data_IF_214612992802
#
_entry.id   IF_214612992802
#
_cell.length_a   1.000
_cell.length_b   1.000
_cell.length_c   1.000
_cell.angle_alpha   90.00
_cell.angle_beta   90.00
_cell.angle_gamma   90.00
#
_symmetry.space_group_name_H-M   'P 1'
#
loop_
_entity.id
_entity.type
_entity.pdbx_description
1 polymer ?
#
# COMPACT_ATOMS: atom_id res chain seq x y z
N UNK A 1 3.26 -21.82 -3.65
CA UNK A 1 4.49 -21.28 -3.19
C UNK A 1 5.07 -20.00 -4.30
N UNK A 2 5.47 -18.93 -3.41
CA UNK A 2 6.45 -17.56 -4.46
C UNK A 2 7.52 -17.74 -4.22
N UNK A 3 8.24 -17.24 -5.22
CA UNK A 3 9.77 -17.06 -6.02
C UNK A 3 10.67 -16.17 -5.43
N UNK A 4 11.65 -15.73 -4.62
CA UNK A 4 13.36 -15.55 -4.70
C UNK A 4 13.28 -13.93 -5.12
N UNK A 5 14.28 -13.23 -4.77
CA UNK A 5 15.26 -13.05 -5.23
C UNK A 5 16.37 -11.78 -3.99
N UNK A 6 17.40 -12.39 -3.55
CA UNK A 6 18.27 -11.57 -2.29
C UNK A 6 19.63 -10.90 -2.24
N UNK A 7 18.70 -9.57 -1.44
CA UNK A 7 20.02 -8.78 -0.83
C UNK A 7 18.91 -7.43 -0.44
N UNK A 8 18.53 -6.68 -1.41
CA UNK A 8 17.54 -5.94 -1.22
C UNK A 8 16.01 -6.40 -0.20
N UNK A 9 15.75 -7.33 -0.13
CA UNK A 9 14.67 -8.06 0.75
C UNK A 9 14.67 -8.02 2.01
N UNK A 10 15.78 -7.64 2.77
CA UNK A 10 15.45 -7.32 4.27
C UNK A 10 14.50 -5.98 4.48
N UNK A 11 14.98 -5.15 4.20
CA UNK A 11 14.03 -3.90 3.99
C UNK A 11 12.85 -4.35 3.03
N UNK A 12 12.52 -5.18 2.07
CA UNK A 12 11.41 -4.99 1.62
C UNK A 12 10.64 -5.88 2.74
N UNK A 13 11.23 -6.85 2.73
CA UNK A 13 10.32 -7.76 4.32
C UNK A 13 9.62 -6.82 5.53
N UNK A 14 10.74 -6.03 5.73
CA UNK A 14 9.94 -4.63 6.88
C UNK A 14 9.16 -3.94 6.80
N UNK A 15 8.74 -3.28 5.13
CA UNK A 15 7.62 -3.24 4.75
C UNK A 15 6.43 -3.89 4.15
N UNK A 16 7.21 -5.31 3.77
CA UNK A 16 5.76 -6.15 3.66
C UNK A 16 4.89 -6.56 5.13
N UNK A 17 5.73 -6.90 5.97
CA UNK A 17 5.29 -7.19 7.20
C UNK A 17 4.49 -6.00 8.02
N UNK A 18 5.05 -4.76 7.60
CA UNK A 18 4.28 -3.66 7.75
C UNK A 18 3.13 -3.27 7.07
N UNK A 19 2.73 -3.48 5.87
CA UNK A 19 1.41 -3.59 5.34
C UNK A 19 0.56 -4.92 5.83
N UNK A 20 0.83 -5.66 6.09
CA UNK A 20 0.02 -7.38 6.04
C UNK A 20 -0.38 -7.25 7.34
N UNK A 21 0.73 -7.24 8.77
CA UNK A 21 0.83 -7.33 10.18
C UNK A 21 0.27 -6.17 10.53
N UNK A 22 -0.62 -6.16 10.68
CA UNK A 22 -1.73 -5.04 11.53
C UNK A 22 -1.64 -4.72 12.66
N UNK A 23 -1.63 -6.19 13.39
CA UNK A 23 -1.99 -5.66 14.62
C UNK A 23 -0.46 -5.89 16.12
N UNK A 24 0.55 -6.40 15.26
CA UNK A 24 1.87 -6.17 15.73
C UNK A 24 2.27 -4.86 16.58
N UNK A 25 2.53 -5.07 17.75
CA UNK A 25 2.49 -3.53 18.65
C UNK A 25 4.10 -2.83 18.52
N UNK A 26 5.12 -3.34 17.65
CA UNK A 26 5.94 -2.87 16.56
C UNK A 26 5.32 -1.89 15.60
N UNK A 27 4.37 -2.25 14.92
CA UNK A 27 3.93 -1.26 13.90
C UNK A 27 3.54 -0.35 14.59
N UNK A 28 2.19 -0.47 15.38
CA UNK A 28 1.64 0.24 16.31
C UNK A 28 2.76 1.85 17.44
N UNK A 29 3.50 0.87 17.58
CA UNK A 29 4.69 2.03 17.93
C UNK A 29 5.19 2.90 16.61
N UNK A 30 5.53 2.23 15.72
CA UNK A 30 5.72 3.07 14.49
C UNK A 30 5.02 4.13 13.89
N UNK A 31 3.53 3.70 13.61
CA UNK A 31 2.39 4.39 13.69
C UNK A 31 2.10 5.50 14.19
N UNK A 32 2.11 5.37 15.67
CA UNK A 32 1.85 6.37 16.75
C UNK A 32 3.40 7.31 16.41
N UNK A 33 4.44 7.21 15.98
CA UNK A 33 5.17 8.17 16.01
C UNK A 33 5.50 8.35 14.42
N UNK A 34 5.18 8.06 13.53
CA UNK A 34 5.27 8.23 11.94
C UNK A 34 3.76 8.92 11.03
N UNK A 35 2.87 8.25 11.91
CA UNK A 35 1.60 8.61 11.20
C UNK A 35 1.50 6.95 9.87
N UNK A 36 0.11 7.06 9.54
CA UNK A 36 0.12 6.36 8.04
C UNK A 36 -0.16 7.21 7.27
N UNK A 37 -0.21 6.43 6.08
CA UNK A 37 -0.98 6.82 4.36
C UNK A 37 -2.36 5.95 4.51
N UNK A 38 -2.91 6.75 3.63
CA UNK A 38 -4.17 6.13 3.26
C UNK A 38 -4.02 4.14 3.06
N UNK A 39 -4.85 3.83 3.34
CA UNK A 39 -4.57 2.17 3.15
C UNK A 39 -3.80 1.79 4.58
N UNK A 40 -2.86 2.77 5.18
CA UNK A 40 -2.18 2.12 6.00
C UNK A 40 -0.94 0.74 5.90
N UNK A 41 -0.73 0.81 4.21
CA UNK A 41 0.63 0.03 3.97
C UNK A 41 1.91 0.44 4.59
N UNK A 42 1.81 1.56 4.42
CA UNK A 42 3.06 2.37 4.79
C UNK A 42 2.98 3.64 5.94
N UNK A 43 4.10 4.27 6.62
CA UNK A 43 3.85 5.61 7.41
C UNK A 43 3.86 6.78 6.15
N UNK A 44 3.25 7.86 6.63
CA UNK A 44 4.07 9.06 6.14
C UNK A 44 5.81 9.24 5.58
N UNK A 45 6.23 9.92 5.00
CA UNK A 45 7.63 10.57 4.80
C UNK A 45 7.95 10.71 5.93
N UNK A 46 8.97 10.07 6.54
CA UNK A 46 9.53 10.84 7.75
C UNK A 46 10.54 12.16 7.21
N UNK A 47 10.01 13.73 8.22
CA UNK A 47 10.47 14.73 7.37
C UNK A 47 11.42 15.32 8.78
N UNK A 48 11.44 14.52 10.28
CA UNK A 48 12.17 14.89 10.83
C UNK A 48 14.18 15.22 10.51
N UNK A 49 14.53 15.90 10.79
CA UNK A 49 15.71 16.99 10.53
C UNK A 49 17.37 16.62 11.55
N UNK A 50 16.57 15.65 12.93
CA UNK A 50 17.64 15.62 13.62
C UNK A 50 17.78 13.90 13.87
N UNK A 51 18.03 12.50 13.94
CA UNK A 51 18.19 11.19 14.10
C UNK A 51 18.43 10.54 12.63
N UNK A 52 19.57 9.78 13.01
CA UNK A 52 19.46 8.57 12.05
C UNK A 52 18.45 7.27 12.23
N UNK A 53 17.23 7.98 12.35
CA UNK A 53 15.89 6.34 12.68
C UNK A 53 16.34 5.03 11.35
N UNK A 54 16.24 3.71 11.93
CA UNK A 54 16.14 2.48 11.22
C UNK A 54 14.83 2.77 10.30
N UNK A 55 13.64 3.03 10.84
CA UNK A 55 12.62 3.30 10.25
C UNK A 55 12.74 4.23 8.77
N UNK A 56 13.36 5.40 8.83
CA UNK A 56 13.30 6.13 7.98
C UNK A 56 14.43 5.48 6.96
N UNK A 57 15.26 4.75 6.99
CA UNK A 57 15.99 4.19 6.32
C UNK A 57 14.96 2.93 5.34
N UNK A 58 14.34 2.28 6.00
CA UNK A 58 13.37 1.09 5.53
C UNK A 58 12.00 2.05 4.68
N UNK A 59 11.95 3.31 5.39
CA UNK A 59 10.29 3.70 4.48
C UNK A 59 11.41 4.94 3.51
N UNK A 60 12.23 4.91 3.30
CA UNK A 60 13.12 5.40 2.00
C UNK A 60 12.85 4.14 0.26
N UNK A 61 13.03 3.23 1.02
CA UNK A 61 12.94 2.41 -0.17
C UNK A 61 11.55 1.93 -0.23
N UNK A 62 10.53 2.53 0.07
CA UNK A 62 8.63 2.47 -0.10
C UNK A 62 8.57 2.44 -1.87
N UNK A 63 9.06 3.53 -2.10
CA UNK A 63 8.30 4.24 -3.74
C UNK A 63 8.57 3.11 -4.46
N UNK A 64 9.92 2.40 -4.23
CA UNK A 64 10.54 1.35 -5.38
C UNK A 64 9.99 -0.08 -4.87
N UNK A 65 9.76 0.11 -4.13
CA UNK A 65 8.74 -1.22 -3.00
C UNK A 65 7.48 -1.31 -3.77
N UNK A 66 6.46 -0.10 -3.54
CA UNK A 66 4.80 -0.17 -3.61
C UNK A 66 5.07 -0.60 -5.01
N UNK A 67 5.48 -0.34 -5.78
CA UNK A 67 5.67 -0.69 -7.45
C UNK A 67 5.32 -2.13 -7.85
N UNK A 68 6.13 -2.50 -7.00
CA UNK A 68 6.29 -4.32 -7.24
C UNK A 68 5.33 -5.07 -6.37
N UNK A 69 4.43 -4.22 -5.62
CA UNK A 69 3.58 -5.03 -5.07
C UNK A 69 2.04 -5.34 -5.74
N UNK A 70 1.35 -6.50 -6.30
CA UNK A 70 0.39 -6.76 -6.59
C UNK A 70 -0.73 -7.14 -5.08
N UNK A 71 -1.64 -6.21 -5.24
CA UNK A 71 -2.30 -5.98 -4.09
C UNK A 71 -3.85 -7.35 -3.89
N UNK A 72 -3.74 -8.20 -3.46
CA UNK A 72 -5.19 -8.65 -2.88
C UNK A 72 -5.90 -7.97 -2.33
N UNK A 73 -7.40 -8.12 -3.03
CA UNK A 73 -8.53 -7.21 -2.37
C UNK A 73 -9.36 -7.19 -1.29
N UNK A 74 -9.01 -9.04 -1.09
CA UNK A 74 -9.76 -8.77 0.51
C UNK A 74 -11.06 -7.94 0.50
N UNK A 75 -11.17 -7.60 1.69
CA UNK A 75 -12.42 -6.05 2.12
C UNK A 75 -12.64 -4.81 0.93
N UNK A 76 -11.41 -4.98 0.25
CA UNK A 76 -11.47 -4.18 -0.81
C UNK A 76 -10.90 -2.40 0.11
N UNK A 77 -11.13 -2.56 1.20
CA UNK A 77 -11.33 -0.76 2.14
C UNK A 77 -9.65 -0.53 1.96
N UNK A 78 -8.83 -1.24 2.10
CA UNK A 78 -7.43 -0.57 2.12
C UNK A 78 -6.66 -0.42 0.48
N UNK A 79 -7.51 -0.57 -0.20
CA UNK A 79 -6.78 -0.79 -1.79
C UNK A 79 -7.58 0.20 -2.42
N UNK A 80 -6.60 1.26 -3.40
CA UNK A 80 -7.16 2.09 -4.27
C UNK A 80 -7.82 1.15 -5.30
N UNK A 81 -8.86 1.81 -6.35
CA UNK A 81 -9.01 1.17 -7.42
C UNK A 81 -8.58 1.78 -8.73
N UNK A 82 -8.00 3.01 -8.44
CA UNK A 82 -7.39 3.83 -9.69
C UNK A 82 -6.10 3.27 -9.71
N UNK A 83 -5.28 2.96 -8.62
CA UNK A 83 -3.87 3.55 -8.31
C UNK A 83 -3.14 2.40 -7.91
N UNK A 84 -3.83 1.30 -7.39
CA UNK A 84 -3.03 0.20 -7.47
C UNK A 84 -3.35 -0.70 -8.02
N UNK A 85 -2.14 -2.00 -8.47
CA UNK A 85 -2.44 -3.34 -9.20
C UNK A 85 -2.99 -4.52 -8.79
N UNK A 86 -4.56 -4.37 -8.32
CA UNK A 86 -5.31 -5.17 -7.71
C UNK A 86 -5.89 -6.25 -9.20
N UNK A 87 -5.96 -6.05 -9.98
CA UNK A 87 -6.32 -6.68 -11.18
C UNK A 87 -5.56 -6.63 -12.27
N UNK A 88 -5.14 -7.81 -12.63
CA UNK A 88 -4.76 -7.27 -13.99
C UNK A 88 -2.72 -7.26 -13.79
N UNK A 89 -1.93 -6.91 -14.53
CA UNK A 89 -0.45 -6.80 -14.48
C UNK A 89 -0.14 -5.36 -14.04
N UNK A 90 -1.40 -4.34 -14.50
CA UNK A 90 -1.02 -2.99 -14.43
C UNK A 90 -2.23 -2.18 -13.45
N UNK A 91 -2.30 -0.70 -13.57
CA UNK A 91 -2.82 0.19 -12.65
C UNK A 91 -4.20 -0.14 -13.71
N UNK A 92 -5.36 0.38 -13.07
CA UNK A 92 -6.98 0.72 -13.99
C UNK A 92 -6.54 1.92 -14.52
N UNK A 93 -5.76 3.01 -14.15
CA UNK A 93 -5.53 4.20 -14.16
C UNK A 93 -4.24 4.12 -15.44
N UNK A 94 -3.55 3.13 -15.68
CA UNK A 94 -2.61 3.03 -16.96
C UNK A 94 -3.43 2.39 -17.83
N UNK A 95 -4.08 1.41 -17.85
CA UNK A 95 -5.01 0.55 -18.38
C UNK A 95 -6.14 1.55 -19.39
N UNK A 96 -6.87 2.26 -18.77
CA UNK A 96 -7.61 3.33 -18.87
C UNK A 96 -7.71 4.80 -18.29
N UNK A 97 -6.59 5.06 -19.27
CA UNK A 97 -6.21 6.49 -18.70
C UNK A 97 -7.38 7.60 -18.93
N UNK A 98 -8.07 7.11 -20.11
CA UNK A 98 -8.94 8.63 -20.74
C UNK A 98 -10.16 8.71 -19.09
N UNK A 99 -11.00 7.29 -19.06
CA UNK A 99 -11.66 6.86 -18.13
C UNK A 99 -11.22 7.42 -16.58
N UNK A 100 -9.68 7.32 -16.17
CA UNK A 100 -9.38 7.64 -15.32
C UNK A 100 -9.30 9.39 -15.31
N UNK A 101 -9.16 10.17 -16.26
CA UNK A 101 -9.23 11.40 -16.56
C UNK A 101 -10.20 11.85 -16.43
N UNK A 102 -11.58 11.26 -16.65
CA UNK A 102 -12.86 11.86 -16.55
C UNK A 102 -13.53 11.55 -15.05
N UNK A 103 -13.30 10.35 -14.24
CA UNK A 103 -13.41 10.28 -12.92
C UNK A 103 -13.43 11.19 -11.95
N UNK A 104 -14.22 11.30 -11.14
CA UNK A 104 -14.57 12.21 -10.22
C UNK A 104 -13.86 11.47 -8.62
N UNK A 105 -13.51 10.54 -8.89
CA UNK A 105 -13.27 9.67 -7.66
C UNK A 105 -12.11 8.97 -7.86
N UNK A 106 -11.08 9.44 -7.97
CA UNK A 106 -9.62 9.02 -8.15
C UNK A 106 -9.43 8.29 -7.11
N UNK A 107 -9.39 8.67 -5.42
CA UNK A 107 -8.87 8.11 -4.38
C UNK A 107 -9.79 7.02 -3.59
N UNK A 108 -10.62 6.78 -4.64
CA UNK A 108 -11.93 6.26 -3.72
C UNK A 108 -11.19 4.20 -3.51
N UNK A 109 -11.86 3.97 -2.49
CA UNK A 109 -11.06 2.23 -2.43
C UNK A 109 -11.88 1.34 -3.30
N UNK A 110 -11.38 0.47 -3.54
CA UNK A 110 -12.22 -1.04 -4.19
C UNK A 110 -13.71 -0.93 -4.10
N UNK A 111 -13.96 -0.95 -2.03
CA UNK A 111 -14.74 -1.81 -1.66
C UNK A 111 -16.15 -0.12 -1.78
N UNK A 112 -15.49 0.97 -2.05
CA UNK A 112 -16.38 2.29 -2.36
C UNK A 112 -16.62 1.61 -3.70
N UNK A 113 -16.15 1.17 -4.60
CA UNK A 113 -16.93 1.56 -6.02
C UNK A 113 -16.87 0.17 -6.64
N UNK A 114 -16.95 -0.87 -5.75
CA UNK A 114 -17.77 -1.79 -6.70
C UNK A 114 -18.74 -1.99 -5.16
N UNK A 115 -18.91 -1.46 -4.49
CA UNK A 115 -19.98 -1.84 -3.72
C UNK A 115 -19.87 -3.03 -2.57
N UNK A 116 -18.68 -2.95 -2.53
CA UNK A 116 -18.22 -4.44 -1.76
C UNK A 116 -18.57 -4.03 -0.44
N UNK A 117 -19.31 -5.35 0.08
CA UNK A 117 -20.18 -5.39 1.65
C UNK A 117 -19.94 -6.63 1.97
N UNK A 118 -18.70 -6.86 2.77
CA UNK A 118 -18.21 -7.76 2.76
C UNK A 118 -18.55 -9.39 2.46
N UNK A 119 -18.47 -10.01 1.64
CA UNK A 119 -18.35 -10.85 0.57
C UNK A 119 -19.59 -10.61 -0.44
N UNK A 120 -20.20 -9.75 -0.72
CA UNK A 120 -21.16 -9.49 -1.95
C UNK A 120 -21.09 -8.29 -2.46
N UNK A 121 -20.95 -8.64 -3.91
CA UNK A 121 -20.94 -7.49 -5.11
C UNK A 121 -22.72 -7.52 -5.00
N UNK A 122 -22.97 -6.27 -4.95
CA UNK A 122 -24.35 -5.69 -5.11
C UNK A 122 -24.67 -4.83 -6.77
#
# INVERSE_FOLDING_TARGET
MARRRTRRLYLGKWLWRYGTVIEALWRMVIEAKYGNIWGGWCTKKVTTLYGVSLWRYIRSGWLNFSKLLVYDVGDGTRVKFWKHVWCGDCTLQEAFSELYCLSRSKDSSVAKVMGWSVGRFH
#
